data_IF_128532578058
#
_entry.id   IF_128532578058
#
_cell.length_a   1.000
_cell.length_b   1.000
_cell.length_c   1.000
_cell.angle_alpha   90.00
_cell.angle_beta   90.00
_cell.angle_gamma   90.00
#
_symmetry.space_group_name_H-M   'P 1'
#
loop_
_entity.id
_entity.type
_entity.pdbx_description
1 polymer ?
#
# COMPACT_ATOMS: atom_id res chain seq x y z
N UNK A 1 -14.16 -6.12 -58.84
CA UNK A 1 -13.95 -8.11 -58.43
C UNK A 1 -13.13 -7.45 -57.29
N UNK A 2 -13.60 -7.48 -56.06
CA UNK A 2 -12.91 -6.33 -54.73
C UNK A 2 -13.61 -6.57 -53.91
N UNK A 3 -13.95 -7.96 -53.57
CA UNK A 3 -15.13 -8.25 -52.23
C UNK A 3 -14.29 -9.03 -51.32
N UNK A 4 -13.16 -9.72 -52.17
CA UNK A 4 -12.32 -11.32 -51.50
C UNK A 4 -10.99 -10.41 -51.22
N UNK A 5 -10.46 -9.49 -51.03
CA UNK A 5 -8.60 -9.36 -50.80
C UNK A 5 -9.18 -8.76 -49.09
N UNK A 6 -10.08 -8.12 -48.67
CA UNK A 6 -10.24 -7.73 -47.35
C UNK A 6 -10.02 -8.91 -46.48
N UNK A 7 -10.24 -9.81 -46.46
CA UNK A 7 -10.80 -11.39 -45.65
C UNK A 7 -9.26 -12.02 -44.70
N UNK A 8 -8.47 -11.63 -45.75
CA UNK A 8 -6.94 -12.50 -45.62
C UNK A 8 -6.30 -11.93 -44.87
N UNK A 9 -6.43 -10.78 -43.94
CA UNK A 9 -6.05 -9.74 -43.55
C UNK A 9 -5.58 -10.33 -41.86
N UNK A 10 -7.51 -10.84 -41.89
CA UNK A 10 -7.87 -10.69 -40.17
C UNK A 10 -7.75 -11.83 -39.92
N UNK A 11 -7.60 -12.97 -40.74
CA UNK A 11 -7.14 -14.43 -40.32
C UNK A 11 -5.60 -15.06 -39.10
N UNK A 12 -5.08 -14.04 -39.36
CA UNK A 12 -3.37 -14.39 -38.78
C UNK A 12 -3.29 -13.37 -37.61
N UNK A 13 -4.38 -12.61 -37.29
CA UNK A 13 -3.84 -11.41 -36.34
C UNK A 13 -4.68 -11.96 -34.85
N UNK A 14 -5.87 -12.68 -35.23
CA UNK A 14 -6.47 -13.18 -33.92
C UNK A 14 -5.50 -13.77 -32.99
N UNK A 15 -5.00 -15.15 -33.81
CA UNK A 15 -3.88 -15.91 -33.34
C UNK A 15 -2.35 -15.26 -32.39
N UNK A 16 -2.23 -14.46 -33.52
CA UNK A 16 -0.71 -13.46 -32.68
C UNK A 16 -1.12 -12.47 -31.86
N UNK A 17 -2.26 -12.30 -31.81
CA UNK A 17 -3.01 -11.31 -30.52
C UNK A 17 -2.95 -12.07 -29.29
N UNK A 18 -3.74 -13.41 -29.50
CA UNK A 18 -3.67 -14.95 -28.74
C UNK A 18 -2.42 -14.98 -27.94
N UNK A 19 -1.12 -15.39 -29.14
CA UNK A 19 -0.16 -15.61 -28.72
C UNK A 19 0.84 -14.62 -27.75
N UNK A 20 0.73 -13.11 -28.58
CA UNK A 20 1.05 -12.49 -27.72
C UNK A 20 0.93 -12.23 -25.94
N UNK A 21 -0.71 -12.13 -26.19
CA UNK A 21 -1.54 -12.31 -24.83
C UNK A 21 -1.03 -13.34 -24.05
N UNK A 22 -0.63 -14.09 -23.93
CA UNK A 22 -0.46 -15.38 -23.80
C UNK A 22 1.12 -15.06 -22.99
N UNK A 23 1.93 -14.94 -23.99
CA UNK A 23 3.28 -14.60 -23.48
C UNK A 23 3.61 -12.98 -22.37
N UNK A 24 2.69 -12.46 -22.83
CA UNK A 24 2.65 -11.71 -21.51
C UNK A 24 2.35 -12.19 -20.21
N UNK A 25 1.06 -12.98 -20.42
CA UNK A 25 0.67 -13.55 -18.97
C UNK A 25 1.69 -14.32 -18.49
N UNK A 26 2.72 -15.15 -19.37
CA UNK A 26 3.39 -15.91 -19.05
C UNK A 26 4.69 -15.45 -18.17
N UNK A 27 5.03 -14.23 -18.72
CA UNK A 27 6.21 -13.28 -18.18
C UNK A 27 5.52 -12.89 -16.86
N UNK A 28 4.55 -12.25 -16.74
CA UNK A 28 4.29 -11.73 -15.17
C UNK A 28 3.56 -12.96 -14.51
N UNK A 29 3.76 -14.08 -14.94
CA UNK A 29 3.47 -14.89 -14.11
C UNK A 29 5.25 -15.71 -13.26
N UNK A 30 6.00 -15.51 -14.20
CA UNK A 30 7.24 -15.70 -13.89
C UNK A 30 7.91 -14.91 -13.27
N UNK A 31 7.83 -13.68 -13.51
CA UNK A 31 7.64 -11.87 -12.74
C UNK A 31 7.40 -12.27 -11.53
N UNK A 32 6.34 -12.57 -11.16
CA UNK A 32 5.62 -12.35 -10.17
C UNK A 32 5.89 -14.06 -9.13
N UNK A 33 6.20 -14.99 -9.76
CA UNK A 33 6.91 -16.24 -9.20
C UNK A 33 8.59 -15.81 -8.30
N UNK A 34 9.43 -14.81 -9.54
CA UNK A 34 10.64 -14.76 -9.49
C UNK A 34 10.82 -13.71 -8.10
N UNK A 35 9.86 -12.73 -7.63
CA UNK A 35 9.66 -11.74 -6.87
C UNK A 35 9.27 -12.31 -5.35
N UNK A 36 8.32 -13.31 -5.78
CA UNK A 36 7.77 -13.64 -4.68
C UNK A 36 9.20 -14.75 -4.01
N UNK A 37 9.85 -15.50 -4.93
CA UNK A 37 10.99 -16.85 -4.22
C UNK A 37 11.83 -15.63 -3.88
N UNK A 38 12.40 -14.61 -4.47
CA UNK A 38 13.78 -13.63 -3.89
C UNK A 38 13.02 -12.71 -3.09
N UNK A 39 11.55 -12.31 -2.26
CA UNK A 39 11.51 -12.14 -1.64
C UNK A 39 11.49 -12.35 0.12
N UNK A 40 11.13 -13.75 0.07
CA UNK A 40 11.29 -14.51 1.10
C UNK A 40 12.78 -14.40 1.77
N UNK A 41 13.91 -14.83 0.91
CA UNK A 41 14.69 -14.68 1.38
C UNK A 41 15.32 -13.23 1.69
N UNK A 42 15.32 -12.33 0.97
CA UNK A 42 15.44 -10.69 1.99
C UNK A 42 15.03 -10.24 2.69
N UNK A 43 13.61 -10.74 3.06
CA UNK A 43 13.48 -10.92 3.97
C UNK A 43 13.25 -11.30 5.13
N UNK A 44 13.45 -13.00 5.27
CA UNK A 44 14.64 -13.16 6.50
C UNK A 44 15.95 -12.51 6.99
N UNK A 45 16.82 -12.04 5.79
CA UNK A 45 17.66 -11.48 5.75
C UNK A 45 17.83 -9.96 6.48
N UNK A 46 16.67 -9.36 6.10
CA UNK A 46 16.62 -8.01 6.64
C UNK A 46 16.01 -8.21 7.72
N UNK A 47 14.90 -9.05 8.61
CA UNK A 47 14.34 -9.64 9.63
C UNK A 47 15.71 -9.20 10.68
N UNK A 48 16.42 -10.56 10.17
CA UNK A 48 18.00 -11.30 10.98
C UNK A 48 18.64 -9.91 11.45
N UNK A 49 18.96 -9.30 10.12
CA UNK A 49 19.94 -8.30 10.22
C UNK A 49 19.32 -7.09 11.51
N UNK A 50 18.19 -6.71 11.52
CA UNK A 50 17.88 -6.24 12.34
C UNK A 50 17.67 -6.73 13.42
N UNK A 51 17.07 -7.59 13.68
CA UNK A 51 17.05 -8.49 15.10
C UNK A 51 18.47 -8.16 15.65
N UNK A 52 19.84 -8.56 15.26
CA UNK A 52 21.28 -8.04 15.21
C UNK A 52 21.84 -7.18 15.54
N UNK A 53 21.34 -6.68 15.25
CA UNK A 53 21.53 -5.09 15.11
C UNK A 53 20.82 -4.18 16.72
N UNK A 54 19.74 -5.58 16.79
CA UNK A 54 18.51 -4.47 18.20
C UNK A 54 19.31 -5.39 19.35
N UNK A 55 19.75 -6.60 19.33
CA UNK A 55 19.90 -7.50 20.38
C UNK A 55 21.62 -7.31 20.44
N UNK A 56 21.85 -6.25 21.51
CA UNK A 56 23.10 -5.58 21.64
C UNK A 56 24.04 -7.02 22.56
N UNK A 57 23.61 -7.72 23.43
CA UNK A 57 24.55 -8.77 23.93
C UNK A 57 23.93 -10.15 23.72
N UNK A 58 23.29 -10.55 22.54
CA UNK A 58 23.23 -11.61 21.58
C UNK A 58 22.86 -12.81 22.12
N UNK A 59 21.82 -12.50 23.43
CA UNK A 59 20.91 -13.16 24.09
C UNK A 59 19.81 -14.42 23.68
N UNK A 60 19.69 -13.98 21.86
CA UNK A 60 18.84 -14.22 21.20
C UNK A 60 17.25 -13.81 21.31
N UNK A 61 17.29 -13.01 22.24
CA UNK A 61 15.88 -11.91 22.79
C UNK A 61 16.26 -10.57 22.16
N UNK A 62 15.16 -9.59 22.64
CA UNK A 62 15.08 -8.73 22.44
C UNK A 62 14.69 -7.60 23.77
N UNK A 63 15.10 -7.13 24.93
CA UNK A 63 14.70 -6.84 25.94
C UNK A 63 13.99 -5.71 25.69
N UNK A 64 13.08 -4.76 26.37
CA UNK A 64 12.90 -3.26 26.37
C UNK A 64 13.77 -2.46 26.06
N UNK A 65 15.25 -2.47 27.19
CA UNK A 65 15.88 -1.44 26.81
C UNK A 65 16.59 -1.61 26.02
N UNK A 66 17.29 -2.60 25.05
CA UNK A 66 17.26 -3.17 23.57
C UNK A 66 16.53 -2.34 22.90
N UNK A 67 15.19 -2.48 22.68
CA UNK A 67 14.67 -2.20 21.53
C UNK A 67 14.21 -0.69 21.86
N UNK A 68 14.29 0.02 23.01
CA UNK A 68 14.45 1.21 22.92
C UNK A 68 15.68 1.52 22.65
N UNK A 69 16.96 1.39 22.50
CA UNK A 69 18.35 1.83 22.11
C UNK A 69 18.04 2.00 20.88
N UNK A 70 17.45 0.72 20.29
CA UNK A 70 17.69 0.36 18.52
C UNK A 70 16.33 1.46 18.07
N UNK A 71 15.41 1.68 18.47
CA UNK A 71 14.67 2.74 18.29
C UNK A 71 15.37 3.80 17.86
N UNK A 72 15.90 4.34 19.20
CA UNK A 72 16.60 5.67 19.32
C UNK A 72 17.75 5.75 18.12
N UNK A 73 18.24 4.73 17.87
CA UNK A 73 19.47 5.03 17.18
C UNK A 73 19.30 4.65 15.62
N UNK A 74 17.85 4.52 15.40
CA UNK A 74 16.86 4.43 13.75
C UNK A 74 16.33 6.33 14.04
N UNK A 75 16.32 6.49 14.63
CA UNK A 75 15.76 7.66 14.33
C UNK A 75 16.91 8.83 14.63
N UNK A 76 18.12 8.31 15.37
CA UNK A 76 19.09 9.45 14.59
C UNK A 76 19.77 9.30 13.22
N UNK A 77 19.92 7.79 13.04
CA UNK A 77 19.97 7.84 11.78
C UNK A 77 19.19 8.50 10.58
N UNK A 78 17.88 8.36 10.53
CA UNK A 78 16.81 9.13 9.62
C UNK A 78 17.27 10.65 9.79
N UNK A 79 17.26 11.49 11.18
CA UNK A 79 17.92 12.42 11.38
C UNK A 79 19.01 13.36 10.60
N UNK A 80 20.21 12.12 10.63
CA UNK A 80 21.24 12.35 9.68
C UNK A 80 21.20 12.36 8.26
N UNK A 81 20.38 11.76 7.29
CA UNK A 81 19.63 12.09 6.44
C UNK A 81 18.58 13.29 5.91
N UNK A 82 18.97 14.28 7.25
CA UNK A 82 18.07 15.27 7.01
C UNK A 82 16.14 15.64 6.80
N UNK A 83 16.08 14.11 7.25
CA UNK A 83 14.63 13.55 7.81
C UNK A 83 14.08 14.21 8.57
N UNK A 84 13.23 14.92 8.99
CA UNK A 84 12.75 15.38 10.55
C UNK A 84 12.14 14.45 10.43
N UNK A 85 12.43 13.73 12.22
CA UNK A 85 12.00 12.42 12.91
C UNK A 85 12.04 12.93 14.54
N UNK A 86 11.11 13.04 14.76
CA UNK A 86 10.90 12.96 16.49
C UNK A 86 11.26 11.77 17.20
N UNK A 87 12.20 11.41 18.39
CA UNK A 87 12.09 10.41 18.79
C UNK A 87 10.83 9.97 19.72
N UNK A 88 10.14 9.22 19.38
CA UNK A 88 9.00 8.30 20.27
C UNK A 88 9.33 8.88 21.95
N UNK A 89 8.53 8.74 22.87
CA UNK A 89 9.12 8.59 23.93
C UNK A 89 8.70 7.26 24.00
N UNK A 90 9.71 6.81 25.86
CA UNK A 90 9.96 5.69 26.04
C UNK A 90 8.64 4.48 26.15
N UNK A 91 7.37 5.76 26.81
CA UNK A 91 6.08 4.90 26.73
C UNK A 91 4.99 4.48 25.85
N UNK A 92 5.74 5.16 24.45
CA UNK A 92 4.94 4.31 23.22
C UNK A 92 6.18 3.81 23.13
N UNK A 93 7.95 3.09 22.94
CA UNK A 93 8.24 1.75 22.93
C UNK A 93 7.55 0.92 24.04
N UNK A 94 7.05 0.85 25.17
CA UNK A 94 6.60 0.46 26.08
C UNK A 94 5.07 0.03 25.90
N UNK A 95 4.45 0.55 25.00
CA UNK A 95 3.20 0.18 24.36
C UNK A 95 3.69 -0.84 23.29
N UNK A 96 4.05 -0.25 22.10
CA UNK A 96 4.93 -1.18 21.29
C UNK A 96 5.11 -2.40 21.92
N UNK A 97 6.21 -2.54 22.94
CA UNK A 97 6.76 -3.94 23.20
C UNK A 97 5.52 -4.63 23.57
N UNK A 98 4.59 -4.24 24.73
CA UNK A 98 3.64 -5.21 24.78
C UNK A 98 2.74 -5.11 23.96
N UNK A 99 2.42 -4.96 22.98
CA UNK A 99 1.68 -5.11 21.93
C UNK A 99 2.41 -6.09 20.71
N UNK A 100 3.38 -6.30 20.90
CA UNK A 100 4.62 -7.71 20.28
C UNK A 100 4.77 -8.56 21.40
N UNK A 101 5.11 -8.60 22.34
CA UNK A 101 5.39 -9.71 23.32
C UNK A 101 4.29 -10.37 23.79
N UNK A 102 3.77 -11.71 23.12
CA UNK A 102 2.63 -12.42 22.63
C UNK A 102 2.81 -13.57 24.01
N UNK A 103 3.79 -13.93 24.56
CA UNK A 103 3.51 -14.83 25.63
C UNK A 103 3.45 -14.15 26.67
N UNK A 104 4.39 -12.52 26.52
CA UNK A 104 3.98 -11.57 27.90
C UNK A 104 5.37 -12.34 29.10
N UNK A 105 6.42 -12.64 28.11
CA UNK A 105 7.52 -13.01 29.00
C UNK A 105 8.24 -11.50 28.89
N UNK A 106 8.41 -10.54 28.53
CA UNK A 106 8.94 -9.28 28.86
C UNK A 106 10.12 -9.08 27.82
N UNK A 107 10.07 -10.10 26.88
CA UNK A 107 11.12 -10.20 25.93
C UNK A 107 10.41 -10.32 24.29
N UNK A 108 11.37 -10.17 23.66
CA UNK A 108 10.83 -10.47 22.00
C UNK A 108 11.76 -11.37 21.57
N UNK A 109 11.11 -12.55 21.47
CA UNK A 109 11.81 -13.88 21.00
C UNK A 109 12.22 -13.47 19.01
N UNK A 110 12.72 -13.38 18.15
CA UNK A 110 13.14 -13.67 16.96
C UNK A 110 12.01 -13.70 16.24
N UNK A 111 10.92 -14.89 16.37
CA UNK A 111 9.96 -15.44 16.30
C UNK A 111 8.82 -14.35 15.70
N UNK A 112 8.56 -13.47 17.19
CA UNK A 112 7.53 -12.41 17.71
C UNK A 112 7.99 -11.10 16.65
N UNK A 113 9.55 -10.83 16.67
CA UNK A 113 10.01 -9.58 16.01
C UNK A 113 9.58 -9.96 14.15
N UNK A 114 9.71 -11.10 14.10
CA UNK A 114 9.41 -11.79 12.51
C UNK A 114 7.99 -11.38 11.90
N UNK A 115 7.05 -12.07 13.01
CA UNK A 115 5.36 -11.49 12.59
C UNK A 115 5.39 -10.06 12.80
N UNK A 116 6.07 -9.51 14.09
CA UNK A 116 5.80 -8.19 14.20
C UNK A 116 6.05 -6.95 12.69
N UNK A 117 7.37 -7.32 12.42
CA UNK A 117 7.92 -6.68 11.01
C UNK A 117 7.11 -6.92 9.66
N UNK A 118 6.78 -8.50 9.94
CA UNK A 118 5.30 -8.58 8.45
C UNK A 118 4.26 -7.73 8.97
N UNK A 119 3.87 -7.71 10.10
CA UNK A 119 2.59 -6.50 9.86
C UNK A 119 2.71 -5.20 9.87
N UNK A 120 4.10 -4.43 9.88
CA UNK A 120 4.26 -3.01 9.85
C UNK A 120 5.10 -3.42 8.47
N UNK A 121 5.37 -4.05 8.10
CA UNK A 121 5.35 -4.22 6.55
C UNK A 121 4.36 -4.65 5.74
N UNK A 122 4.07 -5.15 5.60
CA UNK A 122 1.90 -5.10 5.05
C UNK A 122 1.61 -3.86 5.26
N UNK A 123 1.44 -3.05 6.12
CA UNK A 123 1.13 -2.10 6.75
C UNK A 123 1.47 -0.71 5.53
N UNK A 124 2.87 -0.78 5.89
CA UNK A 124 3.43 0.47 4.71
C UNK A 124 3.37 0.34 3.62
N UNK A 125 3.44 -1.17 2.94
CA UNK A 125 3.22 -1.30 1.68
C UNK A 125 2.08 -1.17 1.28
N UNK A 126 1.09 -1.36 1.81
CA UNK A 126 -0.34 -1.17 2.07
C UNK A 126 -0.66 0.23 1.52
N UNK A 127 -0.35 1.32 2.64
CA UNK A 127 -0.23 2.19 2.23
C UNK A 127 0.45 2.76 0.84
N UNK A 128 1.75 2.45 0.90
CA UNK A 128 2.47 2.84 -0.85
C UNK A 128 1.75 2.45 -2.14
N UNK A 129 1.18 1.08 -1.93
CA UNK A 129 0.56 0.52 -2.73
C UNK A 129 -0.50 1.38 -3.17
N UNK A 130 -1.58 1.92 -2.25
CA UNK A 130 -2.75 2.51 -2.45
C UNK A 130 -2.30 4.07 -2.53
N UNK A 131 -1.01 4.68 -2.07
CA UNK A 131 -0.80 6.08 -2.63
C UNK A 131 -0.61 5.78 -4.51
N UNK A 132 0.18 4.89 -4.51
CA UNK A 132 0.44 4.96 -6.08
C UNK A 132 -0.65 4.51 -7.04
N UNK A 133 -1.19 3.69 -6.70
CA UNK A 133 -2.54 3.48 -7.34
C UNK A 133 -3.66 5.18 -7.47
N UNK A 134 -3.43 5.17 -6.19
CA UNK A 134 -4.43 6.56 -6.32
C UNK A 134 -3.84 8.13 -6.84
N UNK A 135 -2.24 8.06 -7.20
CA UNK A 135 -1.93 8.93 -7.62
C UNK A 135 -1.30 8.43 -9.45
N UNK A 136 -1.72 7.32 -9.66
CA UNK A 136 -1.98 6.99 -10.65
C UNK A 136 -3.47 7.03 -11.42
N UNK A 137 -4.48 6.88 -10.63
CA UNK A 137 -5.94 5.88 -11.34
C UNK A 137 -6.64 7.43 -11.11
N UNK A 138 -6.52 8.50 -10.20
CA UNK A 138 -7.11 9.90 -9.56
C UNK A 138 -7.09 10.57 -10.97
N UNK A 139 -5.82 11.31 -11.10
CA UNK A 139 -5.85 12.05 -12.59
C UNK A 139 -6.97 11.65 -13.87
N UNK A 140 -6.75 10.75 -14.08
CA UNK A 140 -7.15 9.78 -15.44
C UNK A 140 -8.86 9.74 -14.68
N UNK A 141 -9.01 9.21 -13.75
CA UNK A 141 -10.57 9.08 -13.64
C UNK A 141 -11.47 10.96 -13.56
N UNK A 142 -10.74 11.84 -12.60
CA UNK A 142 -11.19 13.08 -12.69
C UNK A 142 -11.11 13.62 -14.44
N UNK A 143 -10.39 13.40 -14.94
CA UNK A 143 -10.38 13.78 -16.61
C UNK A 143 -11.41 12.74 -17.33
N UNK A 144 -11.82 11.90 -16.91
CA UNK A 144 -13.06 11.04 -18.01
C UNK A 144 -13.87 11.45 -17.51
N UNK A 145 -14.34 12.08 -15.75
CA UNK A 145 -15.72 12.72 -15.10
C UNK A 145 -15.61 14.20 -15.97
N UNK A 146 -14.69 14.86 -16.22
CA UNK A 146 -14.86 15.87 -16.76
C UNK A 146 -15.16 16.11 -18.03
N UNK A 147 -14.59 15.36 -19.13
CA UNK A 147 -15.75 15.28 -20.41
C UNK A 147 -17.11 14.76 -20.69
N UNK A 148 -16.92 13.35 -19.74
CA UNK A 148 -18.46 13.55 -19.76
C UNK A 148 -19.37 14.14 -18.67
N UNK A 149 -19.10 15.16 -17.66
CA UNK A 149 -19.79 16.33 -17.70
C UNK A 149 -20.13 17.66 -18.48
N UNK A 150 -18.66 18.21 -19.70
CA UNK A 150 -18.91 18.86 -20.34
C UNK A 150 -19.84 18.19 -21.94
N UNK A 151 -19.72 17.50 -21.98
CA UNK A 151 -20.48 16.81 -22.92
C UNK A 151 -21.58 16.58 -22.41
N UNK A 152 -22.54 16.48 -20.99
CA UNK A 152 -23.68 16.52 -20.85
C UNK A 152 -24.37 18.00 -20.44
N UNK A 153 -22.88 18.87 -20.45
CA UNK A 153 -23.40 20.30 -20.30
C UNK A 153 -24.08 20.59 -21.74
N UNK A 154 -23.46 20.78 -22.55
CA UNK A 154 -23.87 20.63 -23.92
C UNK A 154 -24.75 19.95 -24.62
N UNK A 155 -24.84 19.11 -24.38
CA UNK A 155 -26.30 18.34 -24.79
C UNK A 155 -27.46 18.34 -24.12
N UNK A 156 -27.05 18.79 -22.96
CA UNK A 156 -29.00 19.66 -22.01
C UNK A 156 -28.76 21.16 -22.76
N UNK A 157 -28.06 21.36 -23.55
CA UNK A 157 -28.21 22.93 -23.87
C UNK A 157 -28.38 24.03 -22.78
N UNK A 158 -27.65 23.45 -21.71
CA UNK A 158 -27.19 24.69 -20.80
C UNK A 158 -26.60 25.48 -20.94
N UNK A 159 -25.60 25.60 -21.77
CA UNK A 159 -24.22 26.68 -22.43
C UNK A 159 -25.44 28.18 -22.92
N UNK A 160 -26.60 27.73 -23.31
CA UNK A 160 -27.44 28.49 -23.95
C UNK A 160 -28.39 29.82 -22.53
N UNK A 161 -27.95 29.55 -21.64
CA UNK A 161 -28.74 29.84 -19.95
C UNK A 161 -27.37 31.13 -20.17
N UNK A 162 -26.10 31.22 -20.69
CA UNK A 162 -24.97 31.87 -19.90
C UNK A 162 -24.85 33.01 -20.83
N UNK A 163 -24.44 34.37 -20.80
CA UNK A 163 -23.89 35.56 -21.34
C UNK A 163 -22.92 34.81 -22.13
N UNK A 164 -22.43 35.33 -23.49
CA UNK A 164 -21.58 35.13 -23.94
C UNK A 164 -19.83 35.29 -23.64
N UNK A 165 -20.14 36.51 -22.49
CA UNK A 165 -18.51 36.60 -21.62
C UNK A 165 -18.07 36.02 -20.86
N UNK A 166 -19.02 34.99 -20.30
CA UNK A 166 -18.93 33.91 -19.37
C UNK A 166 -18.50 32.40 -20.01
N UNK A 167 -18.61 32.22 -21.29
CA UNK A 167 -18.48 30.98 -21.94
C UNK A 167 -17.07 30.91 -22.58
N UNK A 168 -16.54 32.77 -23.06
CA UNK A 168 -15.33 32.85 -23.69
C UNK A 168 -14.79 32.96 -22.62
N UNK A 169 -14.63 32.98 -20.74
CA UNK A 169 -13.46 32.87 -19.87
C UNK A 169 -13.50 31.38 -19.57
N UNK A 170 -14.53 30.86 -19.50
CA UNK A 170 -14.53 29.32 -19.15
C UNK A 170 -14.02 28.71 -20.37
N UNK A 171 -14.14 28.75 -21.55
CA UNK A 171 -13.22 28.24 -22.78
C UNK A 171 -11.73 28.53 -22.69
N UNK A 172 -11.63 30.09 -22.08
CA UNK A 172 -9.65 30.21 -21.77
C UNK A 172 -9.27 29.59 -20.54
N UNK A 173 -10.03 29.27 -19.48
CA UNK A 173 -9.62 28.70 -18.82
C UNK A 173 -9.67 27.09 -18.71
N UNK A 174 -10.31 26.13 -19.58
CA UNK A 174 -10.21 25.09 -20.14
C UNK A 174 -9.49 24.92 -21.03
N UNK A 175 -8.72 26.16 -22.03
CA UNK A 175 -8.01 26.02 -22.30
C UNK A 175 -6.06 26.00 -22.00
N UNK A 176 -6.21 26.26 -20.84
CA UNK A 176 -5.18 26.11 -20.08
C UNK A 176 -5.04 24.88 -18.85
N UNK A 177 -6.15 23.89 -19.37
CA UNK A 177 -6.35 22.96 -18.07
C UNK A 177 -6.49 23.10 -16.65
N UNK A 178 -6.62 24.22 -16.39
CA UNK A 178 -6.59 25.01 -15.13
C UNK A 178 -7.93 23.76 -14.40
N UNK A 179 -9.11 23.83 -14.62
CA UNK A 179 -10.10 23.06 -14.20
C UNK A 179 -9.84 21.76 -13.93
N UNK A 180 -9.56 20.96 -14.38
CA UNK A 180 -9.38 19.86 -14.13
C UNK A 180 -8.25 19.17 -13.12
N UNK A 181 -7.08 20.16 -13.46
CA UNK A 181 -5.69 20.13 -12.83
C UNK A 181 -6.14 20.67 -11.30
N UNK A 182 -6.62 21.84 -11.31
CA UNK A 182 -7.71 22.45 -9.86
C UNK A 182 -8.70 21.16 -9.11
N UNK A 183 -9.67 20.18 -9.97
CA UNK A 183 -10.35 19.43 -9.33
C UNK A 183 -9.61 18.17 -8.82
N UNK A 184 -8.57 17.95 -9.63
CA UNK A 184 -7.65 16.83 -9.36
C UNK A 184 -6.51 17.36 -7.81
N UNK A 185 -6.33 18.41 -7.84
CA UNK A 185 -5.57 19.08 -6.54
C UNK A 185 -6.20 19.03 -5.13
N UNK A 186 -7.88 19.28 -5.14
CA UNK A 186 -8.97 19.78 -4.53
C UNK A 186 -9.01 18.56 -4.36
N UNK A 187 -9.52 17.70 -5.05
CA UNK A 187 -9.34 16.10 -4.71
C UNK A 187 -8.54 15.25 -4.05
N UNK A 188 -7.51 15.31 -4.25
CA UNK A 188 -6.28 15.19 -3.55
C UNK A 188 -6.24 15.27 -2.26
N UNK A 189 -6.34 16.53 -1.31
CA UNK A 189 -6.10 17.41 -0.24
C UNK A 189 -7.46 17.19 0.57
N UNK A 190 -8.82 16.76 -0.13
CA UNK A 190 -9.52 15.89 0.63
C UNK A 190 -9.80 14.55 0.66
N UNK A 191 -9.18 14.24 -0.17
CA UNK A 191 -9.27 12.05 -0.10
C UNK A 191 -8.82 11.45 0.03
N UNK A 192 -7.65 11.88 0.07
CA UNK A 192 -6.42 10.96 0.58
C UNK A 192 -6.38 11.32 1.64
N UNK A 193 -6.10 12.10 2.50
CA UNK A 193 -6.37 11.69 4.01
C UNK A 193 -7.43 10.68 4.74
N UNK A 194 -8.37 11.00 3.95
CA UNK A 194 -9.59 9.87 4.19
C UNK A 194 -9.34 8.13 3.91
N UNK A 195 -8.83 8.02 2.40
CA UNK A 195 -8.26 6.82 2.37
C UNK A 195 -7.25 6.58 3.09
N UNK A 196 -6.35 6.80 3.25
CA UNK A 196 -5.17 6.54 4.23
C UNK A 196 -5.70 6.10 5.41
N UNK A 197 -6.05 6.91 6.04
CA UNK A 197 -7.13 6.85 7.62
C UNK A 197 -7.77 5.40 7.13
N UNK A 198 -8.83 5.27 6.17
CA UNK A 198 -9.70 3.92 6.11
C UNK A 198 -8.91 2.71 5.79
N UNK A 199 -7.70 2.88 5.11
CA UNK A 199 -6.34 1.82 4.87
C UNK A 199 -5.84 1.43 6.62
N UNK A 200 -5.65 2.50 7.45
CA UNK A 200 -5.28 2.60 8.64
C UNK A 200 -6.36 1.46 9.49
N UNK A 201 -7.27 1.78 9.49
CA UNK A 201 -8.51 1.32 10.08
C UNK A 201 -8.63 -0.73 9.49
N UNK A 202 -8.45 -0.52 8.43
CA UNK A 202 -8.42 -1.79 8.02
C UNK A 202 -7.70 -2.88 7.75
N UNK A 203 -6.84 -1.85 8.01
CA UNK A 203 -4.91 -2.63 8.64
C UNK A 203 -5.10 -3.52 9.98
N UNK A 204 -5.51 -2.42 10.57
CA UNK A 204 -5.63 -2.69 12.05
C UNK A 204 -6.89 -3.93 12.89
N UNK A 205 -7.74 -3.27 12.02
CA UNK A 205 -8.97 -4.58 12.31
C UNK A 205 -8.49 -5.94 12.13
N UNK A 206 -7.33 -6.55 10.78
CA UNK A 206 -7.09 -7.46 10.33
C UNK A 206 -6.38 -8.03 11.26
N UNK A 207 -5.18 -7.03 11.37
CA UNK A 207 -4.08 -7.70 13.20
C UNK A 207 -5.15 -7.93 13.96
N UNK A 208 -5.59 -7.07 14.57
CA UNK A 208 -6.79 -7.73 15.57
C UNK A 208 -7.57 -9.10 15.38
N UNK A 209 -7.87 -9.40 13.77
CA UNK A 209 -8.83 -10.42 13.59
C UNK A 209 -7.93 -11.21 13.60
N UNK A 210 -6.83 -11.51 13.17
CA UNK A 210 -5.22 -12.26 13.07
C UNK A 210 -5.01 -13.26 14.37
N UNK A 211 -4.77 -12.11 15.50
CA UNK A 211 -4.40 -12.01 16.33
C UNK A 211 -5.76 -12.88 17.49
N UNK A 212 -6.64 -12.12 17.48
CA UNK A 212 -8.06 -13.01 18.03
C UNK A 212 -8.02 -14.65 17.75
N UNK A 213 -7.81 -14.85 16.29
CA UNK A 213 -8.15 -16.12 15.66
C UNK A 213 -7.07 -17.22 16.43
N UNK A 214 -5.28 -16.69 16.52
CA UNK A 214 -4.37 -17.49 16.93
C UNK A 214 -4.61 -17.87 18.58
N UNK A 215 -4.86 -16.66 19.48
CA UNK A 215 -5.40 -17.49 20.64
C UNK A 215 -6.68 -18.21 20.86
N UNK A 216 -7.27 -18.15 19.72
CA UNK A 216 -8.54 -19.63 20.15
C UNK A 216 -7.82 -20.24 19.66
N UNK A 217 -6.54 -20.62 18.72
CA UNK A 217 -5.91 -22.13 17.96
C UNK A 217 -5.26 -22.57 19.61
N UNK A 218 -4.44 -21.24 20.11
CA UNK A 218 -3.62 -21.39 21.30
C UNK A 218 -4.25 -22.08 22.23
N UNK A 219 -5.32 -21.82 22.39
CA UNK A 219 -6.14 -22.43 24.02
C UNK A 219 -6.83 -23.52 23.60
N UNK A 220 -6.65 -24.29 22.10
CA UNK A 220 -7.67 -25.20 21.66
C UNK A 220 -6.32 -26.99 21.84
N UNK A 221 -4.53 -26.16 22.11
CA UNK A 221 -4.25 -26.80 21.89
C UNK A 221 -3.32 -27.78 23.31
N UNK A 222 -3.90 -27.10 24.78
CA UNK A 222 -3.27 -27.16 26.04
C UNK A 222 -3.93 -28.83 26.26
N UNK A 223 -3.34 -29.60 26.41
CA UNK A 223 -3.49 -31.22 26.65
C UNK A 223 -4.10 -30.97 28.27
N UNK A 224 -5.69 -31.51 28.64
CA UNK A 224 -5.88 -31.63 29.40
C UNK A 224 -5.02 -32.08 30.98
N UNK A 225 -4.51 -31.21 32.26
CA UNK A 225 -3.63 -31.55 33.33
C UNK A 225 -4.19 -32.79 33.64
N UNK A 226 -3.35 -34.27 33.11
CA UNK A 226 -2.78 -35.24 33.71
C UNK A 226 -3.23 -35.23 35.10
N UNK A 227 -4.30 -35.68 35.68
CA UNK A 227 -4.38 -36.06 37.52
C UNK A 227 -3.42 -37.39 37.77
N UNK A 228 -2.23 -36.56 38.34
CA UNK A 228 -1.56 -37.30 39.08
C UNK A 228 -2.18 -37.85 40.57
#
# INVERSE_FOLDING_TARGET
MDACESTAHEAWFLPAVACVAVLVVAVLALLWWWVKRNWDRWYHDLVKKAFDATDTDNDGSIEQDELWAGVLQLYVSIRQQNIPADPPKREDVTALMRNMDTDSDGQLSLREFEEVVKAIGAQAFGRAITMVLFVAVWPVSVGLAYSWAAELIVERGISESFPASILCTVAFIDSLHLIPTLLTILGFVTVVPHVVAAVDRATMLFIQMHRSWDRRMGSAVDPAPLLS
#
